data_IF_827695352248
#
_entry.id   IF_827695352248
#
_cell.length_a   1.000
_cell.length_b   1.000
_cell.length_c   1.000
_cell.angle_alpha   90.00
_cell.angle_beta   90.00
_cell.angle_gamma   90.00
#
_symmetry.space_group_name_H-M   'P 1'
#
loop_
_entity.id
_entity.type
_entity.pdbx_description
1 polymer ?
#
# COMPACT_ATOMS: atom_id res chain seq x y z
N UNK A 1 19.72 9.91 -3.60
CA UNK A 1 18.99 10.85 -3.47
C UNK A 1 17.58 10.38 -4.67
N UNK A 2 17.75 10.29 -6.06
CA UNK A 2 16.86 10.39 -7.16
C UNK A 2 16.47 9.06 -6.89
N UNK A 3 16.46 7.98 -6.50
CA UNK A 3 15.62 6.75 -6.38
C UNK A 3 14.83 7.23 -5.09
N UNK A 4 14.75 7.30 -4.26
CA UNK A 4 14.18 7.94 -3.07
C UNK A 4 12.86 8.87 -3.19
N UNK A 5 12.91 9.48 -4.41
CA UNK A 5 12.20 10.81 -4.66
C UNK A 5 11.08 10.15 -5.45
N UNK A 6 12.03 8.90 -6.95
CA UNK A 6 10.69 8.22 -7.42
C UNK A 6 9.57 7.23 -6.45
N UNK A 7 10.31 6.32 -5.21
CA UNK A 7 9.58 5.75 -4.25
C UNK A 7 8.42 6.52 -3.77
N UNK A 8 8.93 8.08 -3.01
CA UNK A 8 8.30 8.95 -2.46
C UNK A 8 6.90 9.04 -3.56
N UNK A 9 7.56 9.84 -4.55
CA UNK A 9 6.32 10.32 -5.74
C UNK A 9 4.94 8.88 -5.96
N UNK A 10 5.91 7.89 -6.21
CA UNK A 10 4.92 6.44 -6.29
C UNK A 10 3.78 6.32 -5.26
N UNK A 11 4.79 6.32 -4.08
CA UNK A 11 3.36 6.29 -2.65
C UNK A 11 2.42 7.81 -2.49
N UNK A 12 2.99 8.34 -2.79
CA UNK A 12 1.69 9.73 -3.00
C UNK A 12 0.68 9.59 -4.27
N UNK A 13 1.21 9.00 -4.89
CA UNK A 13 0.21 8.60 -6.15
C UNK A 13 -0.35 7.41 -5.73
N UNK A 14 -0.03 6.78 -5.54
CA UNK A 14 -1.22 5.58 -4.80
C UNK A 14 -2.06 5.71 -3.39
N UNK A 15 -1.53 6.46 -2.72
CA UNK A 15 -2.58 7.25 -1.41
C UNK A 15 -3.56 7.77 -2.39
N UNK A 16 -3.27 9.18 -3.36
CA UNK A 16 -4.41 10.09 -4.05
C UNK A 16 -5.17 9.16 -4.72
N UNK A 17 -4.60 7.93 -5.83
CA UNK A 17 -5.66 6.92 -5.92
C UNK A 17 -6.43 6.25 -5.15
N UNK A 18 -5.86 6.27 -4.36
CA UNK A 18 -6.19 5.30 -3.33
C UNK A 18 -7.39 6.12 -2.82
N UNK A 19 -7.25 6.80 -1.73
CA UNK A 19 -8.50 7.63 -1.10
C UNK A 19 -9.59 7.87 -2.37
N UNK A 20 -9.47 8.31 -3.37
CA UNK A 20 -9.89 8.79 -4.62
C UNK A 20 -11.31 7.31 -4.67
N UNK A 21 -10.43 6.28 -4.53
CA UNK A 21 -11.46 4.69 -4.87
C UNK A 21 -12.37 4.46 -4.21
N UNK A 22 -11.64 4.54 -2.98
CA UNK A 22 -12.65 4.38 -1.63
C UNK A 22 -13.57 5.27 -0.99
N UNK A 23 -13.48 6.39 -1.61
CA UNK A 23 -14.17 7.72 -0.99
C UNK A 23 -15.28 7.93 -1.94
N UNK A 24 -14.68 8.09 -3.28
CA UNK A 24 -16.16 8.30 -4.58
C UNK A 24 -16.71 7.42 -5.27
N UNK A 25 -17.10 5.98 -4.41
CA UNK A 25 -18.12 4.96 -4.52
C UNK A 25 -17.52 4.06 -4.97
N UNK A 26 -15.52 4.01 -5.76
CA UNK A 26 -15.46 2.67 -6.59
C UNK A 26 -15.39 1.29 -5.97
N UNK A 27 -14.68 1.46 -4.41
CA UNK A 27 -14.34 0.08 -4.19
C UNK A 27 -14.67 0.27 -2.40
N UNK A 28 -15.36 -0.26 -2.14
CA UNK A 28 -15.45 -0.64 -0.42
C UNK A 28 -14.28 -0.55 0.13
N UNK A 29 -14.16 0.08 1.58
CA UNK A 29 -12.82 0.00 2.43
C UNK A 29 -12.54 -1.59 2.93
N UNK A 30 -13.59 -2.39 3.27
CA UNK A 30 -13.32 -3.46 3.95
C UNK A 30 -12.79 -3.97 2.44
N UNK A 31 -13.32 -4.50 1.13
CA UNK A 31 -13.14 -4.73 -0.42
C UNK A 31 -11.63 -4.35 -0.48
N UNK A 32 -11.40 -3.31 -0.39
CA UNK A 32 -10.33 -2.32 -0.40
C UNK A 32 -9.18 -3.08 0.54
N UNK A 33 -8.85 -3.16 1.59
CA UNK A 33 -8.10 -3.88 2.74
C UNK A 33 -8.05 -4.75 2.27
N UNK A 34 -9.07 -6.55 2.39
CA UNK A 34 -8.41 -7.68 1.66
C UNK A 34 -7.37 -7.32 0.88
N UNK A 35 -8.02 -6.39 -0.94
CA UNK A 35 -7.08 -6.78 -1.61
C UNK A 35 -6.04 -6.26 -1.27
N UNK A 36 -5.49 -5.19 -0.67
CA UNK A 36 -4.48 -4.66 -0.99
C UNK A 36 -3.62 -5.43 0.24
N UNK A 37 -4.12 -6.25 1.61
CA UNK A 37 -3.06 -6.99 2.72
C UNK A 37 -3.36 -8.03 1.85
N UNK A 38 -4.45 -8.77 0.92
CA UNK A 38 -3.62 -10.02 0.61
C UNK A 38 -2.80 -9.92 -0.51
N UNK A 39 -2.52 -8.98 -1.28
CA UNK A 39 -1.63 -8.70 -2.19
C UNK A 39 -0.60 -8.50 -1.81
N UNK A 40 -0.11 -7.45 -0.84
CA UNK A 40 1.25 -7.78 0.14
C UNK A 40 1.67 -8.78 0.59
N UNK A 41 0.51 -9.75 1.32
CA UNK A 41 1.30 -11.42 2.34
C UNK A 41 1.09 -12.12 0.91
N UNK A 42 0.81 -12.02 -0.29
CA UNK A 42 1.39 -13.03 -1.72
C UNK A 42 2.54 -12.86 -1.90
N UNK A 43 3.18 -11.09 -2.36
CA UNK A 43 3.94 -10.66 -2.37
C UNK A 43 4.87 -11.20 -1.25
N UNK A 44 5.08 -10.92 0.10
CA UNK A 44 5.68 -11.55 0.83
C UNK A 44 6.09 -12.73 0.72
N UNK A 45 5.39 -13.77 0.82
CA UNK A 45 5.47 -14.85 0.51
C UNK A 45 6.19 -15.72 -0.74
N UNK A 46 6.11 -15.27 -1.56
CA UNK A 46 6.75 -15.04 -3.18
C UNK A 46 8.27 -14.40 -2.76
N UNK A 47 8.39 -12.99 -2.55
CA UNK A 47 9.77 -12.63 -2.11
C UNK A 47 10.48 -14.27 -1.03
N UNK A 48 9.76 -14.70 -0.31
CA UNK A 48 10.59 -15.48 0.86
C UNK A 48 10.63 -16.71 0.49
N UNK A 49 9.84 -17.48 -0.67
CA UNK A 49 10.10 -18.17 -1.53
C UNK A 49 11.46 -18.35 -2.73
N UNK A 50 11.43 -17.39 -3.04
CA UNK A 50 11.78 -17.34 -4.17
C UNK A 50 13.27 -16.49 -4.37
N UNK A 51 13.35 -15.92 -2.93
CA UNK A 51 15.00 -14.98 -2.62
C UNK A 51 15.66 -15.35 -1.75
N UNK A 52 16.65 -15.68 -2.02
CA UNK A 52 18.06 -16.22 -0.87
C UNK A 52 18.74 -15.25 -0.46
N UNK A 53 18.74 -14.18 -1.93
CA UNK A 53 19.60 -12.84 -1.07
C UNK A 53 18.87 -11.97 0.08
N UNK A 54 19.59 -12.05 1.44
CA UNK A 54 19.19 -11.07 1.90
C UNK A 54 18.74 -9.77 1.85
N UNK A 55 19.93 -9.15 1.04
CA UNK A 55 19.91 -7.62 0.93
C UNK A 55 19.27 -7.17 -0.04
N UNK A 56 18.24 -8.33 -1.12
CA UNK A 56 17.20 -8.50 -1.78
C UNK A 56 16.01 -8.16 -0.48
N UNK A 57 15.47 -8.88 -0.06
CA UNK A 57 14.65 -8.97 0.82
C UNK A 57 14.58 -8.41 1.79
N UNK A 58 15.42 -7.79 2.51
CA UNK A 58 15.88 -6.37 3.35
C UNK A 58 15.09 -5.12 2.42
N UNK A 59 15.26 -4.74 1.36
CA UNK A 59 15.06 -4.08 0.79
C UNK A 59 13.48 -3.73 -0.34
N UNK A 60 12.97 -5.28 -0.14
CA UNK A 60 11.72 -5.41 -0.45
C UNK A 60 10.92 -5.43 0.73
N UNK A 61 11.25 -5.73 1.95
CA UNK A 61 10.59 -5.50 3.29
C UNK A 61 10.55 -3.98 3.54
N UNK A 62 11.37 -2.89 3.05
CA UNK A 62 11.13 -1.67 3.29
C UNK A 62 10.14 -1.33 2.27
N UNK A 63 10.21 -1.76 1.02
CA UNK A 63 9.06 -1.49 0.21
C UNK A 63 7.73 -1.67 1.11
N UNK A 64 7.42 -2.89 1.44
CA UNK A 64 6.22 -3.41 1.60
C UNK A 64 5.91 -2.80 2.87
N UNK A 65 6.75 -2.67 3.63
CA UNK A 65 6.27 -1.33 4.78
C UNK A 65 6.01 -0.67 4.74
N UNK A 66 6.42 0.90 3.55
CA UNK A 66 5.79 1.66 2.83
C UNK A 66 4.60 1.67 2.47
N UNK A 67 4.20 0.75 1.57
CA UNK A 67 3.02 0.55 0.90
C UNK A 67 1.68 0.00 2.28
N UNK A 68 2.42 -0.62 3.24
CA UNK A 68 1.28 -0.84 4.67
C UNK A 68 0.57 -0.04 5.03
N UNK A 69 1.96 1.04 5.26
CA UNK A 69 1.71 2.67 6.11
C UNK A 69 0.13 3.14 5.21
N UNK A 70 1.05 3.61 3.60
CA UNK A 70 0.15 4.18 2.85
C UNK A 70 -1.37 3.22 2.95
N UNK A 71 -1.39 2.50 2.84
CA UNK A 71 -2.47 1.21 2.66
C UNK A 71 -3.34 1.58 4.31
N UNK A 72 -2.89 2.10 5.24
CA UNK A 72 -3.67 2.21 6.17
C UNK A 72 -3.73 3.60 6.12
N UNK A 73 -3.43 4.57 5.89
CA UNK A 73 -3.53 6.33 5.81
C UNK A 73 -4.68 6.42 4.81
N UNK A 74 -4.65 5.78 3.92
CA UNK A 74 -6.00 5.61 2.65
C UNK A 74 -6.94 5.02 3.87
N UNK A 75 -7.55 3.80 4.30
CA UNK A 75 -8.41 3.63 5.21
C UNK A 75 -8.92 4.53 6.09
N UNK A 76 -7.84 5.22 7.30
CA UNK A 76 -8.36 6.10 7.98
C UNK A 76 -8.97 7.20 6.51
N UNK A 77 -8.26 8.06 5.94
CA UNK A 77 -8.78 8.77 5.31
C UNK A 77 -10.25 8.84 4.73
N UNK A 78 -10.47 7.76 4.10
CA UNK A 78 -11.81 7.19 3.70
C UNK A 78 -12.87 7.15 5.00
N UNK A 79 -12.27 6.48 6.30
CA UNK A 79 -13.43 6.41 7.35
C UNK A 79 -13.95 7.50 7.41
N UNK A 80 -13.02 8.66 7.27
CA UNK A 80 -13.19 10.15 8.25
C UNK A 80 -13.80 10.63 7.03
N UNK A 81 -13.75 10.37 6.00
CA UNK A 81 -15.15 10.71 4.84
C UNK A 81 -16.23 10.04 5.25
N UNK A 82 -16.59 9.09 5.33
CA UNK A 82 -17.28 8.44 5.85
C UNK A 82 -18.37 9.27 7.05
N UNK A 83 -17.36 9.44 7.51
CA UNK A 83 -17.67 10.26 9.51
C UNK A 83 -18.21 11.59 8.57
N UNK A 84 -18.13 11.94 7.95
CA UNK A 84 -18.43 13.75 7.55
C UNK A 84 -19.55 13.82 6.71
N UNK A 85 -19.73 12.84 5.79
CA UNK A 85 -20.97 12.68 4.95
C UNK A 85 -21.89 11.78 5.50
#
# INVERSE_FOLDING_TARGET
MVLTTYWRLYLTIFYVIGVSITTLGGVGIITFSLLMFGVLALAAIEASLFTNDQGKLDRFVFKVRGLSKITIAIIITALIFKMLI
#
